data_IF_490264555657
#
_entry.id   IF_490264555657
#
_cell.length_a   1.000
_cell.length_b   1.000
_cell.length_c   1.000
_cell.angle_alpha   90.00
_cell.angle_beta   90.00
_cell.angle_gamma   90.00
#
_symmetry.space_group_name_H-M   'P 1'
#
loop_
_entity.id
_entity.type
_entity.pdbx_description
1 polymer ?
#
# COMPACT_ATOMS: atom_id res chain seq x y z
N UNK A 1 1.80 -4.59 36.46
CA UNK A 1 1.86 -4.84 37.23
C UNK A 1 3.19 -5.39 38.06
N UNK A 2 3.44 -5.56 37.24
CA UNK A 2 5.35 -6.15 37.87
C UNK A 2 6.28 -5.21 38.24
N UNK A 3 6.09 -4.01 37.45
CA UNK A 3 7.00 -2.84 37.81
C UNK A 3 6.69 -2.11 39.48
N UNK A 4 5.50 -1.89 39.67
CA UNK A 4 5.35 -1.56 40.66
C UNK A 4 6.05 -2.53 42.02
N UNK A 5 5.56 -3.71 41.32
CA UNK A 5 6.19 -4.83 42.30
C UNK A 5 7.77 -4.49 42.80
N UNK A 6 8.73 -4.44 41.51
CA UNK A 6 10.40 -4.37 41.40
C UNK A 6 10.62 -3.03 42.62
N UNK A 7 9.80 -1.98 41.96
CA UNK A 7 10.41 -0.62 42.68
C UNK A 7 10.31 -0.30 44.06
N UNK A 8 8.92 -1.07 44.64
CA UNK A 8 8.58 -1.75 46.05
C UNK A 8 9.76 -2.61 46.81
N UNK A 9 10.08 -3.55 46.27
CA UNK A 9 11.18 -4.41 46.42
C UNK A 9 12.13 -3.83 46.53
N UNK A 10 12.59 -3.01 45.78
CA UNK A 10 13.92 -2.09 45.96
C UNK A 10 13.83 -1.07 47.02
N UNK A 11 12.93 -0.55 46.86
CA UNK A 11 12.74 0.22 48.39
C UNK A 11 12.55 0.08 49.73
N UNK A 12 11.94 -1.25 49.59
CA UNK A 12 11.81 -2.10 51.12
C UNK A 12 13.58 -2.81 50.81
N UNK A 13 14.02 -3.09 50.40
CA UNK A 13 15.59 -3.34 50.46
C UNK A 13 16.26 -2.61 51.20
N UNK A 14 16.32 -1.48 50.61
CA UNK A 14 16.84 -0.19 50.97
C UNK A 14 16.52 0.15 52.64
N UNK A 15 14.81 0.53 52.70
CA UNK A 15 14.61 0.89 54.02
C UNK A 15 15.43 -0.20 55.17
N UNK A 16 15.18 -1.83 54.70
CA UNK A 16 15.29 -2.75 55.86
C UNK A 16 16.86 -2.61 55.84
N UNK A 17 17.55 -2.41 54.94
CA UNK A 17 19.35 -1.81 55.15
C UNK A 17 19.98 -0.50 56.05
N UNK A 18 18.91 0.38 55.76
CA UNK A 18 18.96 1.75 56.35
C UNK A 18 18.82 1.42 58.01
N UNK A 19 17.67 0.38 58.36
CA UNK A 19 16.98 0.40 59.83
C UNK A 19 18.17 -0.41 60.23
N UNK A 20 18.44 -1.11 59.71
CA UNK A 20 19.78 -2.10 60.43
C UNK A 20 21.08 -1.66 60.30
N UNK A 21 21.37 -0.40 59.86
CA UNK A 21 22.43 0.29 60.32
C UNK A 21 22.38 1.17 61.35
N UNK A 22 21.48 2.17 61.48
CA UNK A 22 21.26 2.87 61.78
C UNK A 22 19.90 3.02 63.05
N UNK A 23 19.01 1.96 63.35
CA UNK A 23 18.07 2.18 63.83
C UNK A 23 16.73 2.59 63.32
N UNK A 24 15.63 2.63 64.27
CA UNK A 24 14.48 3.77 63.54
C UNK A 24 14.59 5.01 64.34
N UNK A 25 15.37 6.23 63.05
CA UNK A 25 15.20 7.59 63.46
C UNK A 25 14.79 8.11 62.55
N UNK A 26 13.92 9.57 62.78
CA UNK A 26 13.04 9.68 61.55
C UNK A 26 13.74 10.60 60.75
N UNK A 27 15.33 10.71 60.81
CA UNK A 27 16.31 10.83 59.76
C UNK A 27 16.74 9.58 58.53
N UNK A 28 15.90 8.58 59.15
CA UNK A 28 16.26 7.59 58.14
C UNK A 28 15.08 6.90 57.18
N UNK A 29 13.63 7.37 57.83
CA UNK A 29 12.30 7.87 57.12
C UNK A 29 12.45 8.85 55.99
N UNK A 30 12.85 9.75 56.17
CA UNK A 30 13.26 10.95 54.85
C UNK A 30 14.21 10.78 54.41
N UNK A 31 15.22 10.20 54.13
CA UNK A 31 16.43 9.71 53.19
C UNK A 31 15.82 8.55 52.20
N UNK A 32 14.71 7.75 53.17
CA UNK A 32 14.07 6.36 52.39
C UNK A 32 13.37 7.13 51.64
N UNK A 33 12.30 8.00 51.48
CA UNK A 33 11.50 8.86 51.16
C UNK A 33 11.99 9.54 49.98
N UNK A 34 12.90 10.36 49.98
CA UNK A 34 13.77 10.63 49.04
C UNK A 34 14.44 9.82 48.35
N UNK A 35 15.16 8.83 48.50
CA UNK A 35 16.05 7.88 47.76
C UNK A 35 14.39 7.25 47.06
N UNK A 36 13.11 6.64 47.42
CA UNK A 36 12.14 6.36 46.64
C UNK A 36 11.64 7.16 45.77
N UNK A 37 11.50 8.69 45.98
CA UNK A 37 11.36 9.73 45.40
C UNK A 37 12.27 9.96 43.43
N UNK A 38 13.60 9.98 44.37
CA UNK A 38 14.58 9.93 43.26
C UNK A 38 14.59 9.16 42.07
N UNK A 39 14.53 7.50 42.78
CA UNK A 39 14.49 6.12 42.01
C UNK A 39 13.22 6.72 41.19
N UNK A 40 12.00 7.14 41.59
CA UNK A 40 10.82 7.23 40.87
C UNK A 40 10.81 8.38 39.81
N UNK A 41 11.85 9.05 40.02
CA UNK A 41 11.18 10.44 39.03
C UNK A 41 12.52 9.83 38.15
N UNK A 42 13.64 9.25 38.33
CA UNK A 42 14.32 8.76 37.25
C UNK A 42 14.02 7.59 36.66
N UNK A 43 13.32 6.32 36.49
CA UNK A 43 13.16 5.74 36.02
C UNK A 43 12.15 6.37 35.31
N UNK A 44 11.11 7.70 35.69
CA UNK A 44 10.04 8.12 34.70
C UNK A 44 10.65 9.04 33.69
N UNK A 45 11.99 8.95 34.04
CA UNK A 45 12.88 9.35 32.94
C UNK A 45 13.65 8.99 32.28
N UNK A 46 14.10 7.85 32.56
CA UNK A 46 14.92 6.59 31.69
C UNK A 46 13.26 6.20 30.98
N UNK A 47 12.35 5.71 31.66
CA UNK A 47 11.31 5.44 30.54
C UNK A 47 10.66 6.04 29.54
N UNK A 48 10.84 7.19 29.60
CA UNK A 48 10.61 7.97 27.94
C UNK A 48 11.89 7.83 26.98
N UNK A 49 12.48 6.88 27.58
CA UNK A 49 13.98 6.55 26.42
C UNK A 49 14.22 5.37 25.89
N UNK A 50 12.70 4.37 26.41
CA UNK A 50 12.84 3.02 25.98
C UNK A 50 12.13 2.75 24.48
N UNK A 51 12.85 2.14 23.74
CA UNK A 51 12.94 2.38 22.38
C UNK A 51 12.13 0.44 21.97
N UNK A 52 11.62 -0.02 22.84
CA UNK A 52 10.97 -1.25 22.52
C UNK A 52 9.90 -1.35 21.83
N UNK A 53 8.98 -0.31 21.63
CA UNK A 53 7.73 -0.58 21.07
C UNK A 53 7.53 -0.27 19.75
N UNK A 54 8.89 0.53 19.00
CA UNK A 54 8.19 1.09 17.76
C UNK A 54 8.40 -0.11 16.58
N UNK A 55 9.83 -0.93 16.96
CA UNK A 55 10.03 -2.05 15.81
C UNK A 55 8.72 -3.32 15.83
N UNK A 56 7.50 -3.92 16.87
CA UNK A 56 6.79 -4.12 16.14
C UNK A 56 5.51 -3.68 16.30
N UNK A 57 5.43 -2.54 15.88
CA UNK A 57 4.24 -1.84 15.73
C UNK A 57 4.50 -1.53 14.22
N UNK A 58 5.40 -0.88 13.67
CA UNK A 58 5.61 -0.58 11.88
C UNK A 58 5.72 -1.98 11.29
N UNK A 59 6.60 -2.95 11.86
CA UNK A 59 6.65 -3.93 11.03
C UNK A 59 5.51 -5.02 11.03
N UNK A 60 4.43 -4.92 11.69
CA UNK A 60 2.89 -5.72 12.23
C UNK A 60 2.42 -4.76 11.58
N UNK A 61 1.83 -3.67 11.34
CA UNK A 61 1.49 -2.64 10.18
C UNK A 61 1.72 -2.90 8.98
N UNK A 62 2.68 -3.18 8.88
CA UNK A 62 3.28 -3.21 7.46
C UNK A 62 2.83 -4.49 6.80
N UNK A 63 3.53 -5.77 7.77
CA UNK A 63 2.88 -7.05 7.02
C UNK A 63 1.36 -7.41 6.77
N UNK A 64 1.20 -6.85 8.31
CA UNK A 64 -0.86 -7.41 7.99
C UNK A 64 -1.64 -6.43 7.69
N UNK A 65 -1.01 -5.02 7.17
CA UNK A 65 -2.08 -3.79 6.44
C UNK A 65 -1.82 -3.58 5.43
N UNK A 66 -0.48 -3.26 5.02
CA UNK A 66 -0.25 -2.33 3.61
C UNK A 66 0.19 -3.36 2.40
N UNK A 67 1.04 -4.29 3.27
CA UNK A 67 1.31 -5.40 2.18
C UNK A 67 0.33 -6.11 1.28
N UNK A 68 -0.62 -6.39 2.41
CA UNK A 68 -1.70 -7.75 1.58
C UNK A 68 -2.19 -6.59 0.78
N UNK A 69 -2.65 -5.12 0.72
CA UNK A 69 -3.62 -4.00 -0.07
C UNK A 69 -2.52 -3.82 -1.64
N UNK A 70 -1.01 -3.87 -1.10
CA UNK A 70 -0.46 -3.46 -2.10
C UNK A 70 -0.33 -4.90 -3.27
N UNK A 71 -0.76 -6.03 -2.46
CA UNK A 71 -0.89 -7.71 -3.28
C UNK A 71 -1.71 -7.41 -3.79
N UNK A 72 -3.38 -7.26 -3.27
CA UNK A 72 -4.24 -7.56 -3.90
C UNK A 72 -4.24 -6.69 -5.26
N UNK A 73 -4.04 -5.37 -5.14
CA UNK A 73 -3.64 -4.13 -6.19
C UNK A 73 -2.90 -4.64 -7.34
N UNK A 74 -1.63 -5.73 -6.74
CA UNK A 74 -0.69 -6.07 -7.99
C UNK A 74 -1.62 -7.36 -8.62
N UNK A 75 -2.00 -8.39 -8.20
CA UNK A 75 -3.01 -9.25 -8.41
C UNK A 75 -3.87 -9.03 -9.17
N UNK A 76 -5.07 -7.95 -8.38
CA UNK A 76 -5.45 -7.57 -9.88
C UNK A 76 -5.30 -6.76 -11.03
N UNK A 77 -3.82 -6.22 -10.90
CA UNK A 77 -3.36 -5.67 -12.20
C UNK A 77 -3.15 -6.78 -13.47
N UNK A 78 -2.49 -8.06 -12.41
CA UNK A 78 -1.63 -9.30 -13.10
C UNK A 78 -2.98 -9.97 -13.62
N UNK A 79 -4.40 -10.05 -12.95
CA UNK A 79 -5.13 -10.77 -13.82
C UNK A 79 -5.90 -9.79 -14.90
N UNK A 80 -5.94 -8.65 -14.79
CA UNK A 80 -6.58 -7.64 -15.69
C UNK A 80 -5.69 -7.94 -17.15
N UNK A 81 -4.33 -7.92 -16.75
CA UNK A 81 -3.16 -7.93 -17.55
C UNK A 81 -2.94 -9.22 -18.16
N UNK A 82 -3.31 -9.93 -18.00
CA UNK A 82 -3.42 -11.54 -18.65
C UNK A 82 -5.06 -11.38 -19.33
N UNK A 83 -5.80 -11.18 -19.22
CA UNK A 83 -6.86 -11.25 -19.59
C UNK A 83 -7.24 -10.67 -20.57
N UNK A 84 -6.58 -9.01 -20.87
CA UNK A 84 -6.27 -7.80 -22.04
C UNK A 84 -5.48 -8.81 -22.69
N UNK A 85 -4.39 -9.39 -22.56
CA UNK A 85 -3.67 -10.14 -23.73
C UNK A 85 -4.25 -11.30 -24.15
N UNK A 86 -4.80 -12.26 -23.37
CA UNK A 86 -5.70 -13.43 -24.10
C UNK A 86 -6.70 -12.55 -25.01
N UNK A 87 -7.11 -11.79 -24.92
CA UNK A 87 -8.35 -10.98 -25.71
C UNK A 87 -8.12 -10.28 -27.04
N UNK A 88 -6.74 -9.65 -26.74
CA UNK A 88 -6.10 -9.07 -27.74
C UNK A 88 -5.73 -10.44 -28.61
N UNK A 89 -5.07 -11.28 -28.21
CA UNK A 89 -4.59 -12.80 -28.90
C UNK A 89 -5.79 -13.30 -29.85
N UNK A 90 -6.72 -13.06 -28.91
CA UNK A 90 -8.24 -13.56 -29.89
C UNK A 90 -8.52 -12.55 -31.02
N UNK A 91 -8.68 -11.72 -30.70
CA UNK A 91 -9.09 -10.91 -31.39
C UNK A 91 -8.02 -10.63 -32.74
N UNK A 92 -6.57 -10.43 -32.39
CA UNK A 92 -5.88 -10.54 -33.85
C UNK A 92 -5.94 -11.58 -34.60
N UNK A 93 -6.52 -13.16 -34.00
CA UNK A 93 -6.35 -14.35 -34.61
C UNK A 93 -7.66 -14.00 -36.01
N UNK A 94 -8.92 -13.39 -34.96
CA UNK A 94 -9.86 -13.33 -35.93
C UNK A 94 -10.18 -11.96 -37.35
N UNK A 95 -9.27 -11.13 -36.66
CA UNK A 95 -8.62 -10.05 -37.90
C UNK A 95 -8.10 -10.39 -38.97
N UNK A 96 -6.91 -11.28 -38.06
CA UNK A 96 -6.52 -12.31 -39.60
C UNK A 96 -7.52 -13.52 -40.32
N UNK A 97 -8.18 -13.79 -39.54
CA UNK A 97 -9.09 -14.56 -40.34
C UNK A 97 -10.22 -14.12 -40.99
N UNK A 98 -10.63 -12.63 -40.98
CA UNK A 98 -11.41 -11.67 -41.44
C UNK A 98 -10.57 -11.14 -42.72
N UNK A 99 -9.76 -11.22 -42.92
CA UNK A 99 -8.27 -10.41 -43.73
C UNK A 99 -8.81 -11.55 -44.73
N UNK A 100 -8.19 -12.77 -44.33
CA UNK A 100 -8.39 -14.14 -45.21
C UNK A 100 -9.33 -13.98 -46.21
N UNK A 101 -10.24 -13.81 -45.60
CA UNK A 101 -12.18 -14.28 -45.94
C UNK A 101 -12.00 -13.23 -46.65
N UNK A 102 -11.75 -12.25 -46.58
CA UNK A 102 -12.08 -10.62 -47.39
C UNK A 102 -11.52 -10.87 -48.72
N UNK A 103 -9.98 -10.79 -48.44
CA UNK A 103 -8.83 -11.44 -49.69
C UNK A 103 -9.36 -12.30 -50.69
N UNK A 104 -9.89 -13.27 -50.22
CA UNK A 104 -10.37 -14.09 -51.16
C UNK A 104 -11.76 -14.36 -51.90
N UNK A 105 -12.80 -13.25 -51.64
CA UNK A 105 -14.09 -12.84 -52.47
C UNK A 105 -13.64 -11.59 -53.70
N UNK A 106 -13.57 -12.13 -54.91
CA UNK A 106 -13.53 -12.08 -56.00
C UNK A 106 -14.20 -10.87 -56.61
N UNK A 107 -14.17 -9.40 -57.08
CA UNK A 107 -14.84 -8.63 -57.46
C UNK A 107 -16.05 -8.61 -58.03
N UNK A 108 -16.47 -9.40 -58.72
CA UNK A 108 -18.00 -9.37 -59.97
C UNK A 108 -19.22 -9.47 -58.56
N UNK A 109 -19.54 -9.82 -57.71
CA UNK A 109 -21.11 -10.53 -57.22
C UNK A 109 -21.12 -10.61 -55.68
N UNK A 110 -19.74 -9.92 -54.71
CA UNK A 110 -20.08 -10.03 -53.00
C UNK A 110 -19.72 -8.88 -52.56
N UNK A 111 -20.67 -7.67 -52.96
CA UNK A 111 -20.27 -6.54 -52.42
C UNK A 111 -21.10 -6.75 -51.01
N UNK A 112 -22.36 -7.34 -50.87
CA UNK A 112 -22.83 -7.27 -49.28
C UNK A 112 -21.98 -8.09 -48.56
N UNK A 113 -21.29 -9.43 -49.11
CA UNK A 113 -20.64 -10.03 -48.18
C UNK A 113 -19.15 -9.75 -47.03
N UNK A 114 -18.64 -8.82 -48.57
CA UNK A 114 -17.41 -8.19 -48.46
C UNK A 114 -18.32 -6.96 -47.34
N UNK A 115 -19.05 -6.37 -47.06
CA UNK A 115 -19.62 -5.17 -46.23
C UNK A 115 -19.76 -5.42 -45.00
N UNK A 116 -20.35 -7.56 -44.80
CA UNK A 116 -20.55 -7.37 -43.44
C UNK A 116 -18.78 -8.25 -42.85
N UNK A 117 -18.29 -8.32 -43.31
CA UNK A 117 -16.66 -8.49 -42.96
C UNK A 117 -16.28 -7.43 -42.92
N UNK A 118 -16.32 -6.27 -43.32
CA UNK A 118 -15.82 -5.18 -43.29
C UNK A 118 -16.29 -4.32 -42.11
N UNK A 119 -17.73 -4.50 -41.53
CA UNK A 119 -18.17 -4.62 -40.35
C UNK A 119 -17.78 -5.10 -39.42
N UNK A 120 -17.59 -6.52 -39.10
CA UNK A 120 -16.44 -7.61 -38.79
C UNK A 120 -15.44 -7.06 -37.83
N UNK A 121 -14.85 -6.44 -38.74
CA UNK A 121 -12.90 -6.24 -38.66
C UNK A 121 -13.16 -4.87 -38.15
N UNK A 122 -13.99 -3.79 -38.34
CA UNK A 122 -14.43 -2.52 -37.74
C UNK A 122 -14.50 -3.17 -36.47
N UNK A 123 -15.50 -3.91 -36.03
CA UNK A 123 -15.96 -4.11 -34.53
C UNK A 123 -14.54 -5.28 -33.87
N UNK A 124 -14.19 -5.68 -33.95
CA UNK A 124 -12.59 -6.17 -33.71
C UNK A 124 -11.69 -5.56 -33.68
N UNK A 125 -11.59 -4.60 -34.59
CA UNK A 125 -10.80 -3.57 -34.17
C UNK A 125 -10.84 -2.26 -33.26
N UNK A 126 -12.11 -2.16 -32.89
CA UNK A 126 -12.62 -1.13 -32.09
C UNK A 126 -12.38 -1.79 -30.64
N UNK A 127 -12.99 -3.14 -30.57
CA UNK A 127 -13.05 -3.94 -29.26
C UNK A 127 -11.14 -3.90 -29.26
N UNK A 128 -10.59 -4.18 -29.92
CA UNK A 128 -8.71 -4.31 -30.02
C UNK A 128 -8.32 -2.49 -29.59
N UNK A 129 -8.80 -1.64 -29.66
CA UNK A 129 -8.35 -0.61 -29.07
C UNK A 129 -9.10 -0.36 -27.78
N UNK A 130 -10.12 -0.90 -27.49
CA UNK A 130 -10.31 -0.83 -25.97
C UNK A 130 -9.27 -1.54 -25.19
N UNK A 131 -9.15 -2.65 -25.83
CA UNK A 131 -8.59 -3.54 -25.01
C UNK A 131 -6.98 -2.92 -24.73
N UNK A 132 -6.47 -1.96 -25.46
CA UNK A 132 -4.99 -1.24 -25.41
C UNK A 132 -5.41 -0.48 -24.37
N UNK A 133 -6.63 0.02 -24.33
CA UNK A 133 -6.97 1.70 -23.07
C UNK A 133 -6.89 1.02 -21.68
N UNK A 134 -6.97 -0.22 -22.04
CA UNK A 134 -6.90 -1.23 -20.14
C UNK A 134 -5.30 -1.81 -20.24
N UNK A 135 -4.42 -1.86 -21.32
CA UNK A 135 -3.36 -1.57 -20.45
C UNK A 135 -2.56 -0.32 -19.91
N UNK A 136 -3.13 1.07 -20.32
CA UNK A 136 -2.89 2.09 -20.11
C UNK A 136 -3.57 2.05 -17.93
N UNK A 137 -4.42 1.67 -18.70
CA UNK A 137 -5.37 1.69 -16.67
C UNK A 137 -4.25 0.70 -15.49
N UNK A 138 -3.82 -0.09 -16.62
CA UNK A 138 -3.08 -1.35 -15.94
C UNK A 138 -1.57 -0.52 -15.27
N UNK A 139 -1.10 -0.22 -16.02
CA UNK A 139 0.45 0.74 -15.67
C UNK A 139 -0.09 1.94 -15.01
N UNK A 140 -1.53 2.47 -14.85
CA UNK A 140 -1.57 3.63 -14.03
C UNK A 140 -1.95 2.97 -12.65
N UNK A 141 -2.39 1.98 -12.59
CA UNK A 141 -2.26 0.79 -11.20
C UNK A 141 -1.09 0.73 -10.42
N UNK A 142 -0.20 0.34 -11.64
CA UNK A 142 1.46 -0.53 -11.10
C UNK A 142 2.07 1.06 -10.66
N UNK A 143 1.75 2.34 -11.28
CA UNK A 143 2.32 2.98 -10.95
C UNK A 143 1.86 3.61 -9.41
N UNK A 144 0.76 3.35 -9.07
CA UNK A 144 0.09 3.71 -7.38
C UNK A 144 0.64 2.20 -6.73
N UNK A 145 1.17 1.37 -6.89
CA UNK A 145 1.15 0.61 -6.28
C UNK A 145 2.83 0.69 -5.86
N UNK A 146 3.54 1.06 -7.06
CA UNK A 146 5.11 1.46 -6.91
C UNK A 146 5.66 2.50 -6.11
N UNK A 147 4.54 3.66 -5.77
CA UNK A 147 4.37 4.79 -5.01
C UNK A 147 4.32 4.29 -3.64
N UNK A 148 3.06 3.67 -3.40
CA UNK A 148 2.80 3.27 -2.01
C UNK A 148 4.25 2.27 -1.25
N UNK A 149 5.13 1.58 -2.30
CA UNK A 149 5.83 0.71 -1.86
C UNK A 149 7.04 2.19 -1.49
N UNK A 150 7.29 2.66 -2.33
CA UNK A 150 8.34 3.91 -1.86
C UNK A 150 8.05 4.64 -0.61
N UNK A 151 6.65 5.07 -1.03
CA UNK A 151 6.69 5.66 0.16
C UNK A 151 6.36 5.16 1.77
N UNK A 152 6.28 3.41 1.82
CA UNK A 152 6.30 2.36 3.29
C UNK A 152 7.82 2.90 3.14
N UNK A 153 8.78 2.31 2.35
CA UNK A 153 10.20 2.38 2.58
C UNK A 153 10.74 3.63 3.24
N UNK A 154 10.08 4.65 2.60
CA UNK A 154 10.52 5.87 2.82
C UNK A 154 9.96 6.04 4.74
N UNK A 155 8.64 6.00 5.03
CA UNK A 155 8.37 5.69 6.05
C UNK A 155 8.57 5.28 7.46
N UNK A 156 9.26 3.53 6.93
CA UNK A 156 10.48 2.83 7.70
C UNK A 156 11.63 3.32 7.70
N UNK A 157 12.44 3.75 7.05
CA UNK A 157 13.77 4.49 6.92
C UNK A 157 13.29 5.56 8.03
N UNK A 158 12.28 6.60 8.00
CA UNK A 158 12.74 7.17 9.07
C UNK A 158 12.60 7.39 10.58
N UNK A 159 11.32 5.96 10.43
CA UNK A 159 11.02 5.26 11.86
C UNK A 159 12.45 4.68 12.25
N UNK A 160 13.22 3.62 11.25
CA UNK A 160 14.58 3.00 11.57
C UNK A 160 15.67 4.27 12.10
N UNK A 161 15.45 5.40 11.73
CA UNK A 161 16.78 6.94 11.74
C UNK A 161 16.10 7.04 12.88
N UNK A 162 14.91 6.79 14.15
CA UNK A 162 14.16 7.70 14.97
C UNK A 162 13.95 8.98 14.85
N UNK A 163 14.13 9.74 13.73
CA UNK A 163 13.21 10.77 13.21
C UNK A 163 12.10 11.16 12.91
N UNK A 164 11.55 9.88 13.24
CA UNK A 164 9.68 9.91 13.05
C UNK A 164 8.90 8.76 13.71
N UNK A 165 8.38 8.97 14.53
CA UNK A 165 7.12 7.87 15.29
C UNK A 165 6.35 7.36 13.83
N UNK A 166 6.33 5.73 13.85
CA UNK A 166 5.33 5.36 13.06
C UNK A 166 4.06 5.66 13.64
N UNK A 167 3.43 6.51 12.68
CA UNK A 167 2.46 6.45 12.23
C UNK A 167 1.17 5.90 11.22
N UNK A 168 0.39 4.91 11.25
CA UNK A 168 -0.37 4.32 10.80
C UNK A 168 -1.29 4.96 9.81
N UNK A 169 -1.95 6.00 11.03
CA UNK A 169 -3.06 6.86 10.45
C UNK A 169 -2.77 7.26 9.06
N UNK A 170 -1.50 8.31 9.33
CA UNK A 170 -1.07 9.17 8.23
C UNK A 170 -0.63 8.68 6.65
N UNK A 171 -0.01 7.31 7.52
CA UNK A 171 0.58 6.54 6.21
C UNK A 171 -1.02 5.83 5.31
N UNK A 172 -1.97 5.43 5.94
CA UNK A 172 -3.19 4.55 5.29
C UNK A 172 -4.25 5.89 4.88
N UNK A 173 -3.53 7.16 5.13
CA UNK A 173 -4.56 8.12 4.29
C UNK A 173 -3.86 8.34 2.97
N UNK A 174 -2.48 8.36 2.82
CA UNK A 174 -1.62 8.74 1.72
C UNK A 174 -2.14 7.62 0.87
N UNK A 175 -2.01 6.05 1.32
CA UNK A 175 -2.11 5.07 0.46
C UNK A 175 -3.61 5.48 0.19
N UNK A 176 -4.72 5.75 0.75
CA UNK A 176 -6.08 6.08 0.04
C UNK A 176 -5.57 7.72 -1.39
N UNK A 177 -4.80 8.00 -0.62
CA UNK A 177 -4.74 9.38 -1.99
C UNK A 177 -4.12 9.10 -2.72
N UNK A 178 -3.25 8.07 -2.93
CA UNK A 178 -2.93 7.29 -3.73
C UNK A 178 -3.78 6.82 -4.72
N UNK A 179 -4.63 5.60 -4.16
CA UNK A 179 -5.47 5.14 -4.35
C UNK A 179 -6.87 5.52 -5.19
N UNK A 180 -7.43 6.66 -4.50
CA UNK A 180 -7.94 7.24 -5.01
C UNK A 180 -7.50 7.96 -6.38
N UNK A 181 -6.59 8.73 -6.29
CA UNK A 181 -5.84 9.30 -7.18
C UNK A 181 -5.61 7.97 -8.28
N UNK A 182 -5.09 7.15 -8.37
CA UNK A 182 -4.97 6.13 -9.49
C UNK A 182 -6.54 6.21 -10.46
N UNK A 183 -7.31 5.33 -9.01
CA UNK A 183 -8.66 5.22 -9.41
C UNK A 183 -9.61 6.23 -10.27
N UNK A 184 -9.41 7.91 -9.76
CA UNK A 184 -10.27 8.95 -10.20
C UNK A 184 -9.53 8.76 -11.52
N UNK A 185 -8.47 8.91 -12.27
CA UNK A 185 -7.70 9.08 -13.34
C UNK A 185 -8.24 8.47 -14.09
N UNK A 186 -8.39 7.01 -13.89
CA UNK A 186 -8.91 5.74 -14.76
C UNK A 186 -10.37 5.81 -14.85
N UNK A 187 -10.92 6.91 -14.11
CA UNK A 187 -12.68 7.14 -14.35
C UNK A 187 -12.60 8.35 -15.44
N UNK A 188 -11.84 9.51 -15.44
CA UNK A 188 -11.79 10.35 -16.19
C UNK A 188 -11.34 9.96 -17.43
N UNK A 189 -10.57 9.52 -17.73
CA UNK A 189 -10.04 8.65 -18.63
C UNK A 189 -11.22 7.65 -19.59
N UNK A 190 -12.34 7.19 -18.70
CA UNK A 190 -13.81 6.58 -19.28
C UNK A 190 -14.50 7.41 -19.64
N UNK A 191 -15.17 8.46 -18.93
CA UNK A 191 -15.58 9.37 -19.50
C UNK A 191 -15.02 10.20 -20.62
N UNK A 192 -13.66 10.48 -20.82
CA UNK A 192 -13.45 11.31 -22.36
C UNK A 192 -13.43 10.30 -23.33
N UNK A 193 -12.96 9.18 -23.28
CA UNK A 193 -13.16 7.96 -24.35
C UNK A 193 -14.62 7.74 -24.31
N UNK A 194 -15.95 8.50 -23.55
CA UNK A 194 -17.32 7.94 -24.24
C UNK A 194 -17.30 9.60 -25.41
N UNK A 195 -17.04 10.52 -25.25
CA UNK A 195 -16.73 12.08 -25.55
C UNK A 195 -15.95 12.14 -26.90
N UNK A 196 -15.34 11.75 -27.03
CA UNK A 196 -14.08 11.67 -28.20
C UNK A 196 -14.50 11.05 -29.27
N UNK A 197 -15.12 11.91 -30.37
CA UNK A 197 -15.31 11.74 -31.67
C UNK A 197 -13.97 11.88 -32.42
N UNK A 198 -13.14 12.33 -31.89
CA UNK A 198 -11.67 12.42 -31.87
C UNK A 198 -10.25 11.59 -32.00
N UNK A 199 -10.95 10.99 -33.44
CA UNK A 199 -9.86 10.26 -34.20
C UNK A 199 -8.29 10.93 -34.15
N UNK A 200 -7.47 10.14 -32.94
CA UNK A 200 -6.02 10.33 -32.81
C UNK A 200 -4.75 9.34 -33.32
N UNK A 201 -4.50 9.53 -34.56
CA UNK A 201 -4.03 8.74 -35.13
C UNK A 201 -2.22 8.84 -34.73
N UNK A 202 -1.48 7.81 -34.24
CA UNK A 202 0.16 7.68 -34.55
C UNK A 202 0.37 6.78 -35.05
#
# INVERSE_FOLDING_TARGET
MSWVRRTFQMSAGVLVTLLALFGVVWSTLIATLIIAALIAWFNKHISMQTEENLDQSALGSTYRVFLPKLNKQLQKSYQDSNQSINQITLLFSQLALLVKQRNTLTDDHKTEEKQVIEQQMNAAYNELLEQLQHGDRNLQRQAGVMEGIELLIEQLRLVEQGRKSWDESSLASEFSRITNRTELAMAEKKNNSQSDDGITYF
#
